data_IF_853412123978
#
_entry.id   IF_853412123978
#
_cell.length_a   1.000
_cell.length_b   1.000
_cell.length_c   1.000
_cell.angle_alpha   90.00
_cell.angle_beta   90.00
_cell.angle_gamma   90.00
#
_symmetry.space_group_name_H-M   'P 1'
#
loop_
_entity.id
_entity.type
_entity.pdbx_description
1 polymer ?
#
# COMPACT_ATOMS: atom_id res chain seq x y z
N UNK A 1 15.64 -23.40 15.20
CA UNK A 1 15.46 -22.77 15.12
C UNK A 1 14.20 -22.23 14.69
N UNK A 2 13.97 -22.80 14.30
CA UNK A 2 13.18 -22.46 14.42
C UNK A 2 11.99 -21.75 13.33
N UNK A 3 11.65 -21.91 12.99
CA UNK A 3 10.82 -22.18 12.78
C UNK A 3 9.62 -21.06 12.39
N UNK A 4 10.18 -20.02 12.10
CA UNK A 4 9.19 -18.72 11.63
C UNK A 4 8.79 -18.19 10.47
N UNK A 5 9.44 -19.40 9.62
CA UNK A 5 9.37 -18.92 8.12
C UNK A 5 7.69 -18.80 8.10
N UNK A 6 6.94 -19.36 8.50
CA UNK A 6 5.21 -19.59 8.58
C UNK A 6 5.16 -18.29 9.23
N UNK A 7 5.52 -17.57 10.05
CA UNK A 7 4.84 -16.42 10.70
C UNK A 7 4.82 -15.30 10.06
N UNK A 8 3.65 -14.42 9.70
CA UNK A 8 3.52 -13.18 8.80
C UNK A 8 5.11 -12.19 9.86
N UNK A 9 4.83 -11.28 8.19
CA UNK A 9 6.24 -10.16 9.08
C UNK A 9 5.25 -9.33 9.64
N UNK A 10 6.13 -8.68 10.96
CA UNK A 10 5.66 -7.75 12.12
C UNK A 10 6.37 -6.83 11.72
N UNK A 11 7.03 -6.48 10.86
CA UNK A 11 7.95 -5.23 11.17
C UNK A 11 6.37 -3.97 10.64
N UNK A 12 6.96 -2.80 11.72
CA UNK A 12 5.56 -1.99 11.93
C UNK A 12 5.48 -1.08 10.11
N UNK A 13 6.53 -0.89 9.54
CA UNK A 13 6.16 -0.39 8.04
C UNK A 13 5.59 -1.50 6.69
N UNK A 14 5.01 -2.87 7.40
CA UNK A 14 4.86 -4.10 6.24
C UNK A 14 3.83 -4.99 7.34
N UNK A 15 2.91 -4.08 7.45
CA UNK A 15 1.68 -4.88 8.71
C UNK A 15 0.86 -5.71 7.57
N UNK A 16 0.82 -6.88 8.03
CA UNK A 16 0.14 -7.93 7.20
C UNK A 16 -1.41 -7.50 7.70
N UNK A 17 -2.74 -7.33 6.45
CA UNK A 17 -4.10 -7.11 7.08
C UNK A 17 -4.54 -6.51 5.89
N UNK A 18 -5.66 -5.35 6.11
CA UNK A 18 -6.18 -4.74 5.26
C UNK A 18 -5.35 -3.40 4.69
N UNK A 19 -5.04 -3.23 3.44
CA UNK A 19 -4.76 -1.85 2.76
C UNK A 19 -5.89 -1.44 1.89
N UNK A 20 -5.28 0.23 1.49
CA UNK A 20 -6.09 0.84 0.77
C UNK A 20 -5.01 1.94 0.31
N UNK A 21 -5.95 2.62 -1.09
CA UNK A 21 -4.98 3.69 -1.33
C UNK A 21 -5.30 3.96 -2.76
N UNK A 22 -4.72 4.28 -3.49
CA UNK A 22 -5.04 4.70 -4.56
C UNK A 22 -3.66 4.38 -5.98
N UNK A 23 -4.20 4.53 -6.87
CA UNK A 23 -3.33 5.11 -8.85
C UNK A 23 -4.19 5.87 -9.00
N UNK A 24 -2.49 6.84 -10.44
CA UNK A 24 -3.15 7.79 -10.77
C UNK A 24 -2.76 7.53 -12.18
N UNK A 25 -2.75 7.97 -13.57
CA UNK A 25 -2.29 7.64 -14.70
C UNK A 25 -1.33 8.97 -14.81
N UNK A 26 -0.20 9.15 -15.52
CA UNK A 26 0.78 10.52 -15.28
C UNK A 26 0.21 11.55 -15.93
N UNK A 27 -0.87 11.20 -16.74
CA UNK A 27 -1.48 13.03 -17.67
C UNK A 27 -2.82 12.55 -16.67
N UNK A 28 -2.96 12.22 -15.59
CA UNK A 28 -3.89 13.13 -14.73
C UNK A 28 -4.04 13.39 -13.37
N UNK A 29 -4.44 13.66 -12.40
CA UNK A 29 -4.35 13.85 -11.00
C UNK A 29 -6.10 13.03 -10.28
N UNK A 30 -6.61 12.27 -10.86
CA UNK A 30 -8.17 12.14 -10.60
C UNK A 30 -7.56 10.21 -9.96
N UNK A 31 -7.44 10.04 -8.78
CA UNK A 31 -7.24 8.86 -8.13
C UNK A 31 -8.17 7.89 -8.09
N UNK A 32 -8.00 6.80 -8.35
CA UNK A 32 -8.51 5.45 -8.35
C UNK A 32 -8.59 5.06 -7.37
N UNK A 33 -9.43 4.57 -7.00
CA UNK A 33 -9.12 3.77 -5.26
C UNK A 33 -9.37 2.47 -5.54
N UNK A 34 -8.35 2.06 -4.46
CA UNK A 34 -8.21 0.50 -4.52
C UNK A 34 -8.35 -0.17 -2.81
N UNK A 35 -8.49 -1.30 -2.58
CA UNK A 35 -9.10 -1.88 -1.56
C UNK A 35 -8.82 -3.22 -1.63
N UNK A 36 -7.79 -3.61 -0.40
CA UNK A 36 -7.08 -5.30 -0.54
C UNK A 36 -6.45 -5.81 0.56
N UNK A 37 -6.49 -6.76 0.89
CA UNK A 37 -5.43 -7.39 1.64
C UNK A 37 -4.18 -7.49 1.38
N UNK A 38 -3.09 -7.37 1.97
CA UNK A 38 -1.35 -8.01 2.14
C UNK A 38 -1.16 -8.67 3.03
N UNK A 39 -0.25 -9.52 2.67
CA UNK A 39 0.56 -10.59 3.64
C UNK A 39 2.26 -10.50 3.38
N UNK A 40 2.57 -10.55 4.39
CA UNK A 40 4.27 -9.99 4.58
C UNK A 40 4.69 -11.11 5.14
N UNK A 41 5.56 -11.74 4.44
CA UNK A 41 6.38 -13.09 4.89
C UNK A 41 7.19 -13.45 4.45
N UNK A 42 8.61 -13.20 5.20
CA UNK A 42 10.22 -13.76 4.64
C UNK A 42 10.20 -12.87 3.16
N UNK A 43 10.21 -11.70 3.29
CA UNK A 43 10.56 -11.15 2.19
C UNK A 43 9.51 -11.10 0.92
N UNK A 44 8.74 -12.03 0.93
CA UNK A 44 7.45 -12.30 -0.04
C UNK A 44 6.15 -11.67 0.10
N UNK A 45 5.66 -10.40 -0.74
CA UNK A 45 4.27 -9.51 -0.54
C UNK A 45 3.20 -10.60 -1.16
N UNK A 46 2.01 -11.31 -0.74
CA UNK A 46 1.26 -11.64 -1.59
C UNK A 46 -0.06 -10.86 -1.24
N UNK A 47 -1.37 -10.96 -1.81
CA UNK A 47 -2.66 -10.07 -1.42
C UNK A 47 -3.72 -9.81 -2.57
N UNK A 48 -4.46 -9.83 -2.56
CA UNK A 48 -6.02 -9.28 -3.02
C UNK A 48 -6.46 -8.47 -3.28
N UNK A 49 -7.16 -8.08 -4.04
CA UNK A 49 -8.65 -7.17 -3.84
C UNK A 49 -9.29 -6.32 -4.54
N UNK A 50 -9.73 -5.06 -4.90
CA UNK A 50 -10.38 -4.87 -6.04
C UNK A 50 -9.87 -3.07 -6.33
N UNK A 51 -10.64 -2.85 -7.40
CA UNK A 51 -10.49 -1.12 -7.42
C UNK A 51 -11.64 -1.26 -8.80
N UNK A 52 -11.56 -0.08 -9.23
CA UNK A 52 -12.52 0.28 -10.00
C UNK A 52 -12.28 -0.32 -11.46
N UNK A 53 -11.27 -0.95 -11.68
CA UNK A 53 -11.10 -2.47 -13.34
C UNK A 53 -11.75 -2.99 -12.90
N UNK A 54 -11.39 -4.32 -12.05
CA UNK A 54 -11.75 -5.27 -11.97
C UNK A 54 -11.07 -5.66 -10.16
N UNK A 55 -11.54 -7.16 -9.79
CA UNK A 55 -10.70 -7.96 -9.16
C UNK A 55 -9.16 -8.41 -8.92
N UNK A 56 -8.47 -8.14 -8.49
CA UNK A 56 -6.77 -8.27 -8.61
C UNK A 56 -6.28 -9.38 -7.87
N UNK A 57 -4.50 -9.80 -8.23
CA UNK A 57 -3.96 -9.92 -6.85
C UNK A 57 -2.47 -9.62 -6.55
N UNK A 58 -2.43 -9.44 -5.88
CA UNK A 58 -0.65 -8.85 -5.32
C UNK A 58 0.33 -9.88 -5.23
N UNK A 59 1.32 -9.83 -6.08
CA UNK A 59 2.82 -11.03 -5.37
C UNK A 59 4.01 -9.73 -5.94
N UNK A 60 4.70 -10.30 -4.62
CA UNK A 60 6.05 -8.96 -5.00
C UNK A 60 6.73 -9.45 -3.99
N UNK A 61 8.33 -8.95 -3.47
CA UNK A 61 8.74 -8.82 -3.06
C UNK A 61 9.02 -7.56 -2.56
N UNK A 62 9.37 -7.54 -0.91
CA UNK A 62 9.52 -6.18 0.21
C UNK A 62 10.82 -6.65 0.92
N UNK A 63 11.54 -5.61 0.81
CA UNK A 63 13.31 -5.49 1.94
C UNK A 63 12.75 -4.45 2.82
N UNK A 64 13.23 -5.09 4.01
CA UNK A 64 13.10 -4.16 4.95
C UNK A 64 14.14 -3.32 5.81
N UNK A 65 15.33 -3.82 4.83
CA UNK A 65 16.54 -2.52 4.81
C UNK A 65 16.36 -2.26 4.15
N UNK A 66 16.28 -1.70 2.99
CA UNK A 66 16.05 -0.91 1.60
C UNK A 66 15.33 -0.23 1.63
N UNK A 67 14.23 -0.53 2.47
CA UNK A 67 12.20 0.38 2.38
C UNK A 67 12.14 -0.14 1.01
N UNK A 68 11.66 -1.12 0.45
CA UNK A 68 11.82 -1.14 -0.75
C UNK A 68 10.37 -2.18 -0.64
N UNK A 69 9.25 -1.98 -2.01
CA UNK A 69 8.34 -2.88 -2.22
C UNK A 69 8.03 -3.16 -3.36
N UNK A 70 8.26 -4.21 -4.96
CA UNK A 70 8.30 -4.25 -5.53
C UNK A 70 7.28 -5.39 -6.12
N UNK A 71 5.97 -5.13 -6.85
CA UNK A 71 4.70 -5.74 -6.50
C UNK A 71 4.13 -6.10 -8.58
N UNK A 72 4.06 -7.23 -8.43
CA UNK A 72 3.23 -7.12 -9.61
C UNK A 72 0.85 -7.15 -9.43
N UNK A 73 0.61 -6.44 -10.03
CA UNK A 73 -0.50 -6.50 -9.59
C UNK A 73 -1.44 -7.06 -11.01
N UNK A 74 -2.12 -8.40 -10.26
CA UNK A 74 -2.83 -9.02 -11.71
C UNK A 74 -4.20 -9.34 -12.05
N UNK A 75 -4.59 -8.63 -12.99
CA UNK A 75 -5.84 -8.56 -13.27
C UNK A 75 -6.37 -10.08 -14.11
N UNK A 76 -7.49 -9.94 -14.27
CA UNK A 76 -7.78 -11.12 -15.10
C UNK A 76 -7.40 -11.48 -17.10
N UNK A 77 -7.08 -10.44 -17.24
CA UNK A 77 -6.50 -9.96 -18.71
C UNK A 77 -5.19 -9.49 -18.77
N UNK A 78 -4.56 -8.75 -17.89
CA UNK A 78 -2.88 -8.23 -17.76
C UNK A 78 -2.56 -7.84 -16.48
N UNK A 79 -1.32 -7.60 -16.88
CA UNK A 79 -0.45 -7.46 -15.19
C UNK A 79 0.09 -5.99 -15.40
N UNK A 80 0.32 -5.13 -14.35
CA UNK A 80 1.18 -4.56 -14.07
C UNK A 80 1.71 -4.56 -12.79
N UNK A 81 2.87 -3.66 -13.31
CA UNK A 81 4.24 -3.28 -12.20
C UNK A 81 4.30 -2.27 -11.48
N UNK A 82 4.49 -2.54 -10.26
CA UNK A 82 4.56 -1.47 -9.00
C UNK A 82 6.16 -1.18 -8.52
N UNK A 83 6.36 -0.39 -8.39
CA UNK A 83 7.66 -0.06 -8.10
C UNK A 83 7.12 0.61 -6.93
N UNK A 84 7.99 0.63 -5.67
CA UNK A 84 7.47 1.54 -4.66
C UNK A 84 8.63 1.45 -3.52
N UNK A 85 8.42 3.00 -2.84
CA UNK A 85 9.39 3.35 -1.48
C UNK A 85 8.34 2.96 -0.31
N UNK A 86 8.54 2.87 0.88
CA UNK A 86 8.00 2.69 1.92
C UNK A 86 8.66 3.07 2.83
N UNK A 87 7.89 4.25 3.93
CA UNK A 87 7.98 5.15 5.28
C UNK A 87 6.68 4.85 5.95
N UNK A 88 6.71 5.58 6.95
CA UNK A 88 5.50 5.42 8.00
C UNK A 88 4.10 6.57 7.32
N UNK A 89 4.55 6.60 5.80
CA UNK A 89 3.07 7.08 5.04
C UNK A 89 2.64 6.28 3.95
N UNK A 90 3.38 4.89 4.48
CA UNK A 90 2.48 3.71 3.72
C UNK A 90 3.94 3.74 2.53
N UNK A 91 3.35 2.90 1.10
CA UNK A 91 4.25 2.44 0.40
C UNK A 91 4.01 3.47 -1.03
N UNK A 92 4.83 3.99 -1.80
CA UNK A 92 4.30 4.91 -2.56
C UNK A 92 5.40 4.81 -3.65
N UNK A 93 5.18 4.94 -4.97
CA UNK A 93 6.11 5.16 -5.92
C UNK A 93 5.56 4.94 -7.25
N UNK A 94 5.51 4.16 -8.65
CA UNK A 94 5.19 4.11 -9.74
C UNK A 94 4.61 3.25 -10.40
N UNK A 95 4.01 2.93 -11.34
CA UNK A 95 3.61 2.14 -12.09
C UNK A 95 3.65 1.96 -13.53
N UNK A 96 3.78 0.72 -14.08
CA UNK A 96 4.02 0.64 -15.56
C UNK A 96 3.22 -0.39 -16.09
N UNK A 97 2.92 -0.35 -17.29
CA UNK A 97 2.47 -1.25 -17.99
C UNK A 97 2.77 -0.77 -19.36
N UNK A 98 2.89 -1.39 -20.50
CA UNK A 98 3.28 -1.30 -21.96
C UNK A 98 3.70 0.03 -22.30
N UNK A 99 2.19 0.83 -22.39
CA UNK A 99 2.13 2.39 -22.83
C UNK A 99 1.38 3.39 -22.07
N UNK A 100 1.40 2.84 -21.11
CA UNK A 100 1.10 3.73 -19.44
C UNK A 100 2.07 3.75 -18.28
N UNK A 101 2.07 4.68 -17.62
CA UNK A 101 2.71 4.71 -16.45
C UNK A 101 2.07 5.55 -15.48
N UNK A 102 2.07 5.81 -14.19
CA UNK A 102 1.68 6.47 -13.25
C UNK A 102 2.40 6.27 -11.80
N UNK A 103 1.73 7.23 -10.56
CA UNK A 103 1.85 6.99 -9.57
C UNK A 103 1.30 5.93 -8.77
N UNK A 104 1.18 5.57 -7.35
CA UNK A 104 0.50 5.55 -6.38
C UNK A 104 0.64 5.69 -5.36
N UNK A 105 -0.15 5.10 -4.02
CA UNK A 105 0.24 5.53 -2.89
C UNK A 105 -1.09 4.82 -1.99
N UNK A 106 -0.18 3.37 -0.62
CA UNK A 106 -1.12 2.88 -0.54
C UNK A 106 -0.84 2.88 0.93
N UNK A 107 -1.55 2.09 2.20
CA UNK A 107 -1.34 2.63 3.38
C UNK A 107 -2.10 1.21 4.22
N UNK A 108 -2.17 1.03 5.36
CA UNK A 108 -2.31 0.13 6.53
C UNK A 108 -3.84 0.27 6.58
N UNK A 109 -4.85 0.08 6.40
CA UNK A 109 -6.32 0.36 6.62
C UNK A 109 -6.29 0.21 8.48
N UNK A 110 -6.46 1.39 8.91
CA UNK A 110 -6.33 1.50 10.20
C UNK A 110 -7.94 0.63 10.81
N UNK A 111 -7.70 0.00 12.06
CA UNK A 111 -8.87 0.02 13.00
C UNK A 111 -9.75 0.89 13.70
N UNK A 112 -11.02 0.91 13.72
CA UNK A 112 -11.71 2.11 14.12
C UNK A 112 -10.97 2.92 15.05
N UNK A 113 -10.61 2.61 16.22
CA UNK A 113 -9.57 3.43 17.38
C UNK A 113 -8.71 4.00 17.04
N UNK A 114 -7.66 3.12 16.32
CA UNK A 114 -6.67 4.22 15.71
C UNK A 114 -7.34 5.63 14.36
N UNK A 115 -7.96 4.83 13.87
CA UNK A 115 -8.35 6.19 12.94
C UNK A 115 -9.32 7.42 14.08
N UNK A 116 -9.63 7.10 14.66
CA UNK A 116 -10.47 8.32 15.40
C UNK A 116 -8.69 8.87 15.91
N UNK A 117 -8.09 8.08 16.76
CA UNK A 117 -7.14 8.99 17.25
C UNK A 117 -6.47 9.53 16.70
N UNK A 118 -5.79 9.52 15.30
CA UNK A 118 -5.51 9.77 14.13
C UNK A 118 -6.02 10.97 13.92
N UNK A 119 -7.54 11.07 13.05
CA UNK A 119 -8.12 12.05 13.35
C UNK A 119 -8.05 13.25 14.17
N UNK A 120 -8.38 12.99 15.42
CA UNK A 120 -8.56 13.28 16.53
C UNK A 120 -7.13 14.35 16.45
N UNK A 121 -6.02 13.75 16.70
CA UNK A 121 -4.50 14.35 16.24
C UNK A 121 -4.45 15.36 15.03
N UNK A 122 -5.07 14.97 13.54
CA UNK A 122 -4.85 15.53 12.89
C UNK A 122 -5.85 17.03 12.97
N UNK A 123 -6.91 17.11 13.68
CA UNK A 123 -7.97 18.43 13.80
C UNK A 123 -6.95 19.07 14.75
N UNK A 124 -6.13 18.85 16.04
CA UNK A 124 -5.61 19.72 16.99
C UNK A 124 -4.21 20.24 16.38
N UNK A 125 -3.77 19.61 15.46
CA UNK A 125 -2.81 20.20 14.30
C UNK A 125 -3.14 21.29 13.53
N UNK A 126 -4.53 21.15 12.29
CA UNK A 126 -5.30 22.30 11.94
C UNK A 126 -5.56 23.48 13.19
N UNK A 127 -5.89 23.24 14.27
CA UNK A 127 -6.26 24.32 15.00
C UNK A 127 -5.03 25.21 15.53
N UNK A 128 -4.11 24.41 15.99
CA UNK A 128 -2.67 25.03 16.15
C UNK A 128 -2.41 25.81 15.16
N UNK A 129 -2.79 25.70 13.99
CA UNK A 129 -2.12 26.08 12.22
C UNK A 129 -2.80 27.29 12.48
N UNK A 130 -3.74 27.13 12.44
CA UNK A 130 -4.91 28.88 12.57
C UNK A 130 -5.15 29.68 13.33
N UNK A 131 -4.88 29.01 14.82
CA UNK A 131 -4.62 30.03 15.83
C UNK A 131 -2.85 30.19 16.47
N UNK A 132 -2.36 30.36 15.54
CA UNK A 132 -0.91 30.14 15.81
C UNK A 132 -0.65 32.12 15.85
#
# INVERSE_FOLDING_TARGET
MPSNTNISETHPLFPSGEWEGFYVYAWSKRQHKMSFHLDFKNGVVTGSGGDDVSAFAWKGVYNVEAFTCKMVKTYPTHEILYDGRVDENGIWGTWKMHFSKGGFHIWPKENLEREAAEAAASEIIELALIYK
#
